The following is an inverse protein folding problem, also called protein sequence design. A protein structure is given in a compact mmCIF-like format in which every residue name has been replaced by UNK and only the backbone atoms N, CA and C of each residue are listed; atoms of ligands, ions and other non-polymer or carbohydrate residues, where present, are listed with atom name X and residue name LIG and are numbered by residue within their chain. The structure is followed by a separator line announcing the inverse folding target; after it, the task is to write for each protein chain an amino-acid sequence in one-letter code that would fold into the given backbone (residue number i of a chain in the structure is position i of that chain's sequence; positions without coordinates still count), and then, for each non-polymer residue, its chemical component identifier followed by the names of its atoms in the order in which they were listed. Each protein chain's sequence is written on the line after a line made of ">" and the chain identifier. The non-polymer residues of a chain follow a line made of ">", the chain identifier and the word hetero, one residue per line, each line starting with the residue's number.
data_IF_644789265725
#
_entry.id   IF_644789265725
#
_cell.length_a   1.000
_cell.length_b   1.000
_cell.length_c   1.000
_cell.angle_alpha   90.00
_cell.angle_beta   90.00
_cell.angle_gamma   90.00
#
_symmetry.space_group_name_H-M   'P 1'
#
loop_
_entity.id
_entity.type
_entity.pdbx_description
1 polymer ?
#
# COMPACT_ATOMS: atom_id res chain seq x y z
N UNK A 1 -16.04 -7.38 25.21
CA UNK A 1 -16.35 -7.48 23.71
C UNK A 1 -17.53 -6.90 23.23
N UNK A 2 -17.11 -5.61 22.61
CA UNK A 2 -18.24 -4.28 22.77
C UNK A 2 -18.54 -4.67 21.21
N UNK A 3 -19.20 -4.69 20.72
CA UNK A 3 -19.99 -5.25 19.24
C UNK A 3 -19.47 -3.66 18.45
N UNK A 4 -18.78 -3.45 16.94
CA UNK A 4 -18.60 -2.11 16.09
C UNK A 4 -19.62 -2.45 15.67
N UNK A 5 -20.73 -1.04 16.16
CA UNK A 5 -21.67 -1.17 15.31
C UNK A 5 -22.11 -0.67 13.62
N UNK A 6 -22.70 -1.39 13.19
CA UNK A 6 -23.36 -1.42 12.14
C UNK A 6 -23.03 0.12 11.38
N UNK A 7 -21.92 0.62 10.77
CA UNK A 7 -22.08 1.93 9.36
C UNK A 7 -21.95 1.89 8.40
N UNK A 8 -22.95 0.77 8.47
CA UNK A 8 -24.06 0.99 6.93
C UNK A 8 -24.47 2.13 6.81
N UNK A 9 -24.38 2.73 5.72
CA UNK A 9 -25.30 3.57 5.03
C UNK A 9 -26.30 2.68 4.59
N UNK A 10 -27.88 3.00 5.09
CA UNK A 10 -28.28 1.88 5.87
C UNK A 10 -29.49 1.03 4.73
N UNK A 11 -29.32 1.64 3.09
CA UNK A 11 -29.86 1.10 2.65
C UNK A 11 -29.53 1.08 0.83
N UNK A 12 -27.98 1.23 0.79
CA UNK A 12 -27.70 1.09 -1.16
C UNK A 12 -26.89 -0.18 -0.68
N UNK A 13 -27.49 -1.11 -2.03
CA UNK A 13 -27.32 -3.00 -1.94
C UNK A 13 -25.45 -2.27 -2.96
N UNK A 14 -24.91 -3.14 -1.62
CA UNK A 14 -23.31 -3.36 -2.01
C UNK A 14 -23.27 -4.44 -3.44
N UNK A 15 -23.18 -4.21 -4.54
CA UNK A 15 -23.05 -4.92 -6.05
C UNK A 15 -21.86 -5.82 -5.39
N UNK A 16 -21.99 -6.67 -5.07
CA UNK A 16 -20.67 -7.96 -4.85
C UNK A 16 -20.37 -8.37 -6.20
N UNK A 17 -19.23 -7.43 -6.63
CA UNK A 17 -18.85 -7.82 -8.44
C UNK A 17 -17.46 -8.76 -8.51
N UNK A 18 -17.37 -9.30 -7.49
CA UNK A 18 -16.72 -10.45 -7.22
C UNK A 18 -15.89 -11.21 -6.35
N UNK A 19 -15.75 -12.42 -6.28
CA UNK A 19 -15.84 -13.23 -5.09
C UNK A 19 -14.41 -13.04 -3.73
N UNK A 20 -13.77 -11.55 -4.12
CA UNK A 20 -12.60 -11.13 -3.44
C UNK A 20 -13.68 -10.92 -2.50
N UNK A 21 -14.59 -10.17 -2.26
CA UNK A 21 -15.36 -9.56 -1.58
C UNK A 21 -16.69 -10.24 -0.47
N UNK A 22 -16.84 -11.78 -1.26
CA UNK A 22 -17.59 -12.91 -0.36
C UNK A 22 -17.29 -12.91 0.85
N UNK A 23 -18.60 -12.73 2.32
CA UNK A 23 -17.45 -12.76 3.43
C UNK A 23 -16.73 -12.07 4.17
N UNK A 24 -16.76 -10.94 3.50
CA UNK A 24 -15.76 -9.79 4.16
C UNK A 24 -16.47 -8.21 4.42
N UNK A 25 -16.16 -7.70 5.18
CA UNK A 25 -16.66 -6.17 5.21
C UNK A 25 -16.00 -5.48 4.48
N UNK A 26 -15.09 -5.43 3.78
CA UNK A 26 -14.32 -4.80 2.57
C UNK A 26 -15.10 -3.70 1.24
N UNK A 27 -14.98 -2.75 1.21
CA UNK A 27 -15.29 -2.00 0.87
C UNK A 27 -14.55 -1.53 -0.76
N UNK A 28 -13.25 -2.18 -0.52
CA UNK A 28 -12.37 -1.59 -1.76
C UNK A 28 -11.14 -2.72 -1.56
N UNK A 29 -10.41 -2.85 -2.62
CA UNK A 29 -8.86 -3.70 -2.21
C UNK A 29 -7.85 -3.11 -2.98
N UNK A 30 -6.99 -1.95 -2.55
CA UNK A 30 -5.50 -2.01 -3.56
C UNK A 30 -4.70 -3.00 -3.02
N UNK A 31 -4.26 -4.00 -4.72
CA UNK A 31 -3.53 -5.01 -4.49
C UNK A 31 -2.42 -4.66 -5.39
N UNK A 32 -1.18 -4.57 -4.89
CA UNK A 32 -0.36 -4.50 -5.71
C UNK A 32 1.19 -5.31 -5.62
N UNK A 33 2.09 -6.25 -6.22
CA UNK A 33 2.90 -6.78 -5.66
C UNK A 33 4.66 -5.79 -6.50
N UNK A 34 5.56 -5.89 -5.84
CA UNK A 34 6.55 -5.42 -6.99
C UNK A 34 8.03 -5.58 -5.97
N UNK A 35 8.76 -4.87 -6.44
CA UNK A 35 10.28 -5.15 -6.26
C UNK A 35 10.66 -3.94 -5.79
N UNK A 36 11.81 -3.49 -4.66
CA UNK A 36 12.32 -1.83 -4.56
C UNK A 36 13.74 -1.94 -5.26
N UNK A 37 14.51 -0.91 -5.95
CA UNK A 37 15.41 -0.80 -6.61
C UNK A 37 16.67 0.14 -5.80
N UNK A 38 17.61 -0.01 -5.61
CA UNK A 38 18.49 0.07 -5.04
C UNK A 38 18.74 1.43 -5.61
N UNK A 39 18.26 2.60 -5.29
CA UNK A 39 18.63 3.43 -5.53
C UNK A 39 18.46 5.34 -4.66
N UNK A 40 18.33 4.63 -3.37
CA UNK A 40 18.11 5.56 -2.35
C UNK A 40 19.80 6.38 -2.37
N UNK A 41 19.65 7.95 -2.53
CA UNK A 41 20.75 8.82 -2.59
C UNK A 41 21.12 8.97 -1.56
N UNK A 42 20.33 8.32 -0.57
CA UNK A 42 20.95 9.15 1.33
C UNK A 42 22.10 8.58 1.89
N UNK A 43 22.32 6.91 1.15
CA UNK A 43 22.86 5.55 1.46
C UNK A 43 23.82 5.32 1.06
N UNK A 44 25.23 4.68 1.41
CA UNK A 44 26.01 4.19 0.53
C UNK A 44 25.92 2.66 0.05
N UNK A 45 24.77 2.02 0.51
CA UNK A 45 24.24 0.70 0.22
C UNK A 45 23.57 0.96 -0.90
N UNK A 46 23.04 2.38 -1.15
CA UNK A 46 21.49 2.44 -2.12
C UNK A 46 20.10 2.04 -1.44
N UNK A 47 19.90 1.65 -0.72
CA UNK A 47 18.91 0.65 0.10
C UNK A 47 18.09 1.44 0.60
N UNK A 48 16.99 1.18 0.34
CA UNK A 48 15.64 1.90 0.92
C UNK A 48 15.48 0.79 2.14
N UNK A 49 15.11 1.88 3.64
CA UNK A 49 14.77 1.27 4.87
C UNK A 49 13.28 1.36 4.83
N UNK A 50 12.99 0.67 6.01
CA UNK A 50 11.43 0.32 6.07
C UNK A 50 11.05 1.61 6.82
N UNK A 51 11.84 2.32 7.72
CA UNK A 51 11.72 3.81 7.61
C UNK A 51 11.27 5.14 6.60
N UNK A 52 12.27 4.81 5.50
CA UNK A 52 12.15 5.86 4.87
C UNK A 52 10.88 5.72 3.24
N UNK A 53 10.16 4.51 3.33
CA UNK A 53 9.00 4.18 2.47
C UNK A 53 7.40 4.37 3.10
N UNK A 54 6.66 5.53 2.39
CA UNK A 54 5.31 5.61 3.57
C UNK A 54 4.51 4.96 1.73
N UNK A 55 3.12 5.18 2.32
CA UNK A 55 2.33 4.71 1.39
C UNK A 55 1.22 5.92 2.42
N UNK A 56 0.66 6.82 1.50
CA UNK A 56 0.16 8.44 1.73
C UNK A 56 -0.62 8.60 0.79
N UNK A 57 -2.23 8.84 1.48
CA UNK A 57 -3.26 9.58 0.81
C UNK A 57 -2.59 10.68 0.53
N UNK A 58 -2.97 11.46 -0.65
CA UNK A 58 -2.20 12.52 -1.21
C UNK A 58 -2.93 13.54 -2.06
N UNK A 59 -3.08 14.66 -2.11
CA UNK A 59 -4.28 15.58 -2.88
C UNK A 59 -3.29 16.77 -3.78
N UNK A 60 -3.27 17.26 -4.45
CA UNK A 60 -2.55 18.51 -4.53
C UNK A 60 -2.34 19.70 -4.44
N UNK A 61 -4.31 19.90 -3.74
CA UNK A 61 -4.50 21.32 -2.77
C UNK A 61 -4.49 21.05 -1.52
N UNK A 62 -4.91 21.72 -0.80
CA UNK A 62 -5.75 22.26 0.40
C UNK A 62 -6.99 20.84 0.12
N UNK A 63 -7.14 20.49 1.66
CA UNK A 63 -8.18 19.90 1.64
C UNK A 63 -9.40 20.38 2.85
N UNK A 64 -10.39 20.75 3.29
CA UNK A 64 -11.32 20.70 3.82
C UNK A 64 -11.75 19.66 4.78
N UNK A 65 -10.64 19.22 6.00
CA UNK A 65 -10.96 18.98 7.33
C UNK A 65 -12.47 18.88 7.38
N UNK A 66 -13.38 17.65 7.94
CA UNK A 66 -14.73 17.88 8.48
C UNK A 66 -14.52 18.31 10.16
N UNK A 67 -15.44 19.20 10.58
CA UNK A 67 -15.16 18.93 12.11
C UNK A 67 -15.36 18.06 13.29
N UNK A 68 -13.98 18.33 13.92
CA UNK A 68 -13.98 17.24 14.77
C UNK A 68 -12.76 16.16 13.66
N UNK A 69 -12.10 16.16 12.96
CA UNK A 69 -10.99 15.47 12.27
C UNK A 69 -9.90 14.68 12.98
N UNK A 70 -9.57 15.91 14.54
CA UNK A 70 -9.02 15.21 15.06
C UNK A 70 -9.03 13.83 15.99
N UNK A 71 -10.41 13.31 15.89
CA UNK A 71 -11.16 12.24 16.40
C UNK A 71 -10.76 11.19 15.02
N UNK A 72 -10.87 11.22 14.01
CA UNK A 72 -10.26 10.53 12.75
C UNK A 72 -9.04 9.96 12.36
N UNK A 73 -7.80 10.82 13.19
CA UNK A 73 -6.76 10.88 12.97
C UNK A 73 -6.41 9.64 14.00
N UNK A 74 -7.18 9.94 15.22
CA UNK A 74 -7.01 9.06 16.06
C UNK A 74 -7.27 7.76 15.85
N UNK A 75 -8.04 7.46 15.50
CA UNK A 75 -9.17 6.35 14.92
C UNK A 75 -7.98 5.71 14.12
N UNK A 76 -7.42 6.61 13.29
CA UNK A 76 -6.82 6.00 12.04
C UNK A 76 -5.43 5.34 12.59
N UNK A 77 -4.84 6.27 13.82
CA UNK A 77 -3.59 5.64 14.80
C UNK A 77 -4.25 4.26 15.27
N UNK A 78 -5.47 4.36 15.86
CA UNK A 78 -5.58 3.23 16.42
C UNK A 78 -5.66 1.74 15.59
N UNK A 79 -6.18 1.72 14.70
CA UNK A 79 -6.09 0.96 13.71
C UNK A 79 -4.80 0.88 13.17
N UNK A 80 -3.77 1.75 12.94
CA UNK A 80 -2.88 1.42 12.31
C UNK A 80 -1.80 2.38 12.97
N UNK A 81 -0.60 1.83 14.02
CA UNK A 81 0.07 2.60 14.95
C UNK A 81 1.09 3.29 14.35
N UNK A 82 1.19 2.78 13.12
CA UNK A 82 2.21 3.65 12.05
C UNK A 82 1.75 4.93 11.30
N UNK A 83 0.37 5.27 11.16
CA UNK A 83 0.07 6.42 10.80
C UNK A 83 0.23 7.78 11.55
N UNK A 84 0.66 8.59 10.38
CA UNK A 84 0.95 10.05 10.29
C UNK A 84 0.34 10.76 9.68
N UNK A 85 -0.29 11.74 10.22
CA UNK A 85 -0.67 13.15 9.25
C UNK A 85 -0.50 14.44 9.81
N UNK A 86 0.57 14.54 9.49
CA UNK A 86 2.19 16.02 9.90
C UNK A 86 1.64 16.91 8.64
N UNK A 87 1.64 15.95 7.73
CA UNK A 87 1.45 16.71 6.77
C UNK A 87 -0.10 16.84 6.04
N UNK A 88 -1.00 16.97 6.89
CA UNK A 88 -2.41 16.64 6.25
C UNK A 88 -3.17 18.13 6.02
N UNK A 89 -2.27 19.70 6.29
CA UNK A 89 -2.70 20.66 6.87
C UNK A 89 -1.72 21.59 5.91
N UNK A 90 -1.18 20.73 4.92
CA UNK A 90 0.11 22.06 4.07
C UNK A 90 -0.71 22.23 3.05
N UNK A 91 -0.44 23.42 2.64
CA UNK A 91 -1.00 24.05 1.49
C UNK A 91 -0.92 23.79 -0.01
N UNK A 92 0.27 23.22 -0.29
CA UNK A 92 0.46 22.01 -1.34
C UNK A 92 0.49 20.53 -1.31
N UNK A 93 0.10 19.51 -1.42
CA UNK A 93 0.58 18.48 -1.73
C UNK A 93 -0.12 17.68 -0.42
N UNK A 94 -0.89 18.44 0.70
CA UNK A 94 -1.25 17.79 1.75
C UNK A 94 -1.39 16.09 2.31
N UNK A 95 -0.99 15.41 2.91
CA UNK A 95 -0.74 14.04 2.96
C UNK A 95 -1.41 13.55 4.63
N UNK A 96 -1.73 12.50 4.55
CA UNK A 96 -1.64 11.59 5.49
C UNK A 96 -1.22 10.09 4.90
N UNK A 97 -1.02 9.37 5.96
CA UNK A 97 -0.59 7.78 5.42
C UNK A 97 0.47 7.42 6.73
N UNK A 98 1.28 6.35 6.06
CA UNK A 98 1.79 5.35 7.02
C UNK A 98 3.16 4.45 6.37
N UNK A 99 4.22 4.31 7.34
CA UNK A 99 5.06 3.23 6.88
C UNK A 99 4.11 2.20 5.69
N UNK A 100 4.79 1.86 4.84
CA UNK A 100 4.61 1.17 3.84
C UNK A 100 4.56 -0.18 4.66
N UNK A 101 5.28 -1.09 5.20
CA UNK A 101 5.00 -1.92 6.30
C UNK A 101 4.66 -2.22 7.42
N UNK A 102 3.76 -1.10 7.65
CA UNK A 102 3.27 -0.63 8.90
C UNK A 102 1.59 -0.39 8.05
N UNK A 103 1.44 0.23 7.37
CA UNK A 103 -0.18 0.43 6.75
C UNK A 103 -0.66 -0.52 6.13
N UNK A 104 0.21 -1.48 5.45
CA UNK A 104 -0.52 -2.51 4.50
C UNK A 104 -1.50 -3.81 5.41
N UNK A 105 -2.78 -4.31 5.50
CA UNK A 105 -3.81 -4.76 5.80
C UNK A 105 -2.96 -6.30 5.95
N UNK A 106 -2.42 -6.83 4.88
CA UNK A 106 -1.75 -7.76 4.66
C UNK A 106 -0.26 -7.79 3.56
N UNK A 107 0.53 -8.02 4.31
CA UNK A 107 1.94 -8.42 3.40
C UNK A 107 2.36 -9.52 3.57
N UNK A 108 2.86 -10.17 2.10
CA UNK A 108 3.46 -11.32 1.94
C UNK A 108 4.91 -10.89 0.97
N UNK A 109 5.70 -12.09 1.77
CA UNK A 109 7.38 -11.43 1.21
C UNK A 109 7.82 -12.96 1.02
N UNK A 110 8.16 -12.79 -0.51
CA UNK A 110 8.94 -14.24 -0.72
C UNK A 110 10.66 -13.88 -1.74
N UNK A 111 11.63 -14.56 -1.94
CA UNK A 111 12.46 -14.23 -2.24
C UNK A 111 11.74 -14.45 -4.44
N UNK A 112 12.54 -13.42 -4.97
CA UNK A 112 12.45 -13.63 -6.32
C UNK A 112 13.40 -14.78 -6.86
N UNK A 113 13.24 -15.41 -7.79
CA UNK A 113 13.72 -16.42 -8.65
C UNK A 113 14.35 -15.76 -9.18
N UNK A 114 16.09 -16.83 -9.42
CA UNK A 114 17.23 -16.32 -10.16
C UNK A 114 16.92 -16.47 -11.48
N UNK A 115 17.65 -16.13 -12.60
CA UNK A 115 17.18 -16.22 -14.18
C UNK A 115 18.19 -17.34 -14.56
N UNK A 116 18.46 -18.04 -13.19
CA UNK A 116 18.96 -19.64 -13.83
C UNK A 116 18.08 -20.76 -13.92
N UNK A 117 16.48 -20.74 -13.36
CA UNK A 117 15.44 -21.60 -14.03
C UNK A 117 14.83 -20.91 -15.29
N UNK A 118 14.49 -19.47 -15.55
CA UNK A 118 13.84 -19.03 -16.45
C UNK A 118 15.01 -19.41 -17.71
N UNK A 119 15.96 -19.05 -17.46
CA UNK A 119 16.90 -19.32 -19.27
C UNK A 119 16.55 -20.33 -20.06
N UNK A 120 16.53 -21.37 -18.89
CA UNK A 120 16.10 -22.55 -19.18
C UNK A 120 15.03 -22.81 -19.74
N UNK A 121 13.81 -22.31 -19.58
CA UNK A 121 12.61 -22.20 -20.19
C UNK A 121 12.53 -21.62 -21.61
N UNK A 122 13.23 -20.39 -21.53
CA UNK A 122 13.37 -19.24 -22.54
C UNK A 122 14.55 -19.85 -24.08
N UNK A 123 15.62 -20.26 -23.36
CA UNK A 123 16.41 -21.17 -24.36
C UNK A 123 15.77 -22.21 -25.29
N UNK A 124 14.16 -22.44 -24.83
CA UNK A 124 13.61 -23.85 -25.96
C UNK A 124 12.83 -23.02 -27.05
N UNK A 125 12.50 -21.68 -26.53
CA UNK A 125 11.80 -20.53 -27.49
C UNK A 125 12.39 -20.07 -28.55
N UNK A 126 13.37 -19.10 -28.28
CA UNK A 126 13.47 -17.84 -29.32
C UNK A 126 14.91 -17.76 -29.41
N UNK A 127 15.34 -18.35 -30.87
CA UNK A 127 16.83 -17.74 -31.45
C UNK A 127 15.85 -16.79 -32.40
N UNK A 128 16.49 -15.60 -32.12
CA UNK A 128 16.82 -14.35 -33.06
C UNK A 128 17.07 -12.95 -31.98
N UNK A 129 17.99 -12.83 -32.45
CA UNK A 129 19.27 -12.03 -31.54
C UNK A 129 19.34 -10.23 -32.29
N UNK A 130 18.46 -9.40 -31.79
CA UNK A 130 19.21 -7.97 -31.66
C UNK A 130 19.05 -7.06 -30.43
N UNK A 131 19.21 -5.77 -30.20
CA UNK A 131 20.44 -5.60 -30.02
C UNK A 131 20.60 -4.80 -28.26
N UNK A 132 21.87 -4.84 -27.87
CA UNK A 132 22.47 -4.39 -26.38
C UNK A 132 22.09 -3.31 -26.25
N UNK A 133 21.50 -2.38 -25.40
CA UNK A 133 21.88 -1.67 -24.53
C UNK A 133 22.58 -2.43 -23.27
N UNK A 134 23.48 -1.40 -23.48
CA UNK A 134 24.59 -1.59 -22.28
C UNK A 134 24.02 -0.78 -20.70
N UNK A 135 23.12 -1.44 -19.90
CA UNK A 135 22.88 -1.23 -18.87
C UNK A 135 23.47 -2.26 -17.78
N UNK A 136 24.78 -1.43 -16.99
CA UNK A 136 25.79 -2.08 -15.98
C UNK A 136 24.41 -2.19 -15.17
N UNK A 137 23.08 -2.16 -14.51
CA UNK A 137 21.97 -2.67 -13.86
C UNK A 137 22.16 -4.17 -14.12
N UNK A 138 22.21 -5.07 -12.72
CA UNK A 138 22.27 -6.18 -12.40
C UNK A 138 20.44 -6.73 -12.95
N UNK A 139 20.33 -7.74 -13.86
CA UNK A 139 18.85 -7.51 -14.29
C UNK A 139 18.20 -7.92 -13.31
N UNK A 140 16.89 -7.04 -13.72
CA UNK A 140 15.72 -7.23 -13.28
C UNK A 140 15.76 -8.76 -13.09
N UNK A 141 15.64 -9.28 -11.47
CA UNK A 141 15.06 -10.52 -11.49
C UNK A 141 13.53 -10.53 -11.61
N UNK A 142 12.65 -12.04 -12.12
CA UNK A 142 11.48 -11.69 -12.62
C UNK A 142 10.30 -11.12 -11.41
N UNK A 143 9.43 -10.46 -11.52
CA UNK A 143 8.12 -10.89 -10.81
C UNK A 143 7.46 -11.60 -11.20
N UNK A 144 6.58 -12.49 -10.78
CA UNK A 144 5.85 -13.73 -10.78
C UNK A 144 4.70 -13.16 -11.31
N UNK A 145 4.12 -13.94 -12.51
CA UNK A 145 2.50 -13.45 -12.79
C UNK A 145 1.73 -13.57 -11.41
N UNK A 146 0.64 -12.21 -11.34
CA UNK A 146 -0.26 -12.00 -10.92
C UNK A 146 -1.06 -13.02 -10.58
N UNK A 147 -1.26 -13.80 -9.42
CA UNK A 147 -2.16 -14.68 -9.42
C UNK A 147 -3.23 -14.29 -8.47
N UNK A 148 -3.27 -13.08 -7.43
CA UNK A 148 -4.44 -12.81 -6.54
C UNK A 148 -5.61 -11.94 -7.49
N UNK A 149 -6.32 -12.51 -7.80
CA UNK A 149 -7.72 -12.40 -8.15
C UNK A 149 -8.72 -13.48 -7.78
N UNK A 150 -10.00 -12.75 -7.78
CA UNK A 150 -11.03 -13.49 -7.77
C UNK A 150 -11.41 -14.23 -6.19
N UNK A 151 -10.99 -15.14 -6.21
CA UNK A 151 -11.48 -15.52 -4.65
C UNK A 151 -9.96 -16.23 -3.99
N UNK A 152 -8.76 -15.78 -5.14
CA UNK A 152 -7.29 -16.25 -4.46
C UNK A 152 -6.91 -14.80 -3.54
N UNK A 153 -6.81 -14.76 -2.39
CA UNK A 153 -6.41 -13.93 -1.78
C UNK A 153 -5.25 -13.52 -1.06
N UNK A 154 -4.52 -12.62 -0.84
CA UNK A 154 -3.03 -12.63 -0.08
C UNK A 154 -2.86 -12.90 0.71
N UNK A 155 -2.53 -13.47 1.33
CA UNK A 155 -2.14 -14.16 3.01
C UNK A 155 -0.95 -13.76 3.44
N UNK A 156 -1.13 -13.51 4.72
CA UNK A 156 0.32 -12.32 5.84
C UNK A 156 1.43 -13.39 5.71
N UNK A 157 1.96 -13.00 5.19
CA UNK A 157 3.91 -13.98 5.43
C UNK A 157 4.79 -12.99 4.89
N UNK A 158 5.59 -13.03 6.08
CA UNK A 158 6.62 -12.15 6.13
C UNK A 158 7.85 -13.01 6.77
N UNK A 159 7.47 -14.00 6.90
CA UNK A 159 8.46 -14.69 7.17
C UNK A 159 10.57 -14.78 6.44
N UNK A 160 10.48 -14.56 5.31
CA UNK A 160 11.83 -14.16 4.73
C UNK A 160 12.45 -12.51 5.59
N UNK A 161 11.38 -11.91 5.75
CA UNK A 161 12.03 -10.62 6.35
C UNK A 161 12.35 -11.30 8.21
N UNK A 162 11.26 -11.31 8.86
CA UNK A 162 11.28 -12.33 10.11
C UNK A 162 11.38 -13.85 10.17
N UNK A 163 12.42 -14.29 9.82
CA UNK A 163 12.33 -16.22 9.85
C UNK A 163 12.07 -16.66 11.35
N UNK A 164 12.14 -15.72 12.15
CA UNK A 164 12.12 -16.43 13.77
C UNK A 164 10.17 -16.13 14.35
N UNK A 165 9.69 -15.24 13.78
CA UNK A 165 8.53 -14.76 13.94
C UNK A 165 7.49 -14.81 13.42
N UNK A 166 6.45 -15.38 13.33
CA UNK A 166 5.33 -15.82 12.54
C UNK A 166 4.44 -14.82 13.36
N UNK A 167 4.10 -13.70 12.39
CA UNK A 167 3.75 -12.41 12.80
C UNK A 167 1.80 -12.43 11.75
N UNK A 168 1.26 -12.13 12.90
CA UNK A 168 0.09 -11.57 12.31
C UNK A 168 -0.08 -10.45 11.84
N UNK A 169 -0.71 -9.78 10.82
CA UNK A 169 -1.02 -8.38 9.64
C UNK A 169 -0.86 -7.37 11.33
N UNK A 170 -1.73 -7.97 12.39
CA UNK A 170 -1.68 -6.62 13.46
C UNK A 170 -0.36 -6.80 14.29
N UNK A 171 0.16 -7.94 14.55
CA UNK A 171 1.87 -7.88 14.98
C UNK A 171 2.61 -7.27 14.25
N UNK A 172 2.62 -7.70 13.15
CA UNK A 172 3.55 -6.89 12.28
C UNK A 172 3.77 -5.62 11.95
N UNK A 173 1.98 -4.80 12.03
CA UNK A 173 1.95 -3.31 12.31
C UNK A 173 2.35 -2.60 13.16
N UNK A 174 2.29 -3.37 14.70
CA UNK A 174 2.22 -3.00 15.75
C UNK A 174 4.05 -2.90 16.00
N UNK A 175 4.62 -3.90 15.34
CA UNK A 175 6.12 -4.40 15.60
C UNK A 175 7.29 -3.04 15.11
N UNK A 176 6.71 -2.69 13.45
CA UNK A 176 7.14 -2.10 12.26
C UNK A 176 6.96 -0.64 12.78
N UNK A 177 5.92 -0.30 13.55
CA UNK A 177 5.86 0.93 14.45
C UNK A 177 6.74 2.05 14.91
N UNK A 178 7.45 1.24 15.13
CA UNK A 178 8.85 1.33 16.18
C UNK A 178 9.57 2.03 15.25
N UNK A 179 10.18 3.44 15.10
CA UNK A 179 11.04 4.08 14.43
C UNK A 179 12.63 3.44 14.40
N UNK A 180 13.21 3.01 15.17
CA UNK A 180 14.41 2.01 15.56
C UNK A 180 14.33 0.51 14.81
N UNK A 181 13.29 0.26 14.77
CA UNK A 181 13.27 -1.16 14.30
C UNK A 181 13.06 -1.07 12.70
N UNK A 182 12.34 -0.42 11.92
CA UNK A 182 12.05 0.29 11.08
C UNK A 182 13.80 0.44 10.13
N UNK A 183 14.52 1.36 10.74
CA UNK A 183 15.68 1.66 10.24
C UNK A 183 16.37 0.49 10.43
N UNK A 184 16.31 -0.62 10.58
CA UNK A 184 17.06 -1.52 10.94
C UNK A 184 16.84 -2.75 10.22
N UNK A 185 15.51 -2.60 9.04
CA UNK A 185 15.42 -3.15 7.84
C UNK A 185 15.22 -2.37 6.47
N UNK A 186 15.86 -3.00 5.61
CA UNK A 186 15.50 -3.13 4.10
C UNK A 186 14.62 -3.58 3.24
N UNK A 187 14.63 -2.82 2.41
CA UNK A 187 13.56 -3.54 1.28
C UNK A 187 14.41 -4.21 0.47
N UNK A 188 14.82 -5.38 0.82
CA UNK A 188 15.92 -5.61 -0.25
C UNK A 188 15.01 -6.41 -1.55
N UNK A 189 16.30 -6.10 -2.62
CA UNK A 189 16.28 -6.15 -3.96
C UNK A 189 15.54 -6.89 -4.57
N UNK A 190 16.25 -8.36 -3.83
CA UNK A 190 15.82 -9.67 -4.19
C UNK A 190 14.41 -10.70 -4.02
N UNK A 191 14.00 -9.41 -3.16
CA UNK A 191 12.30 -9.92 -2.37
C UNK A 191 11.69 -9.14 -3.18
N UNK A 192 10.04 -9.99 -3.25
CA UNK A 192 8.87 -9.30 -3.96
C UNK A 192 8.12 -9.46 -2.39
N UNK A 193 7.61 -8.09 -3.08
CA UNK A 193 6.39 -7.56 -1.95
C UNK A 193 5.09 -7.48 -2.18
N UNK A 194 4.52 -8.64 -2.13
CA UNK A 194 3.00 -8.04 -2.07
C UNK A 194 2.30 -7.79 -1.30
N UNK A 195 1.34 -7.02 -1.77
CA UNK A 195 0.42 -5.75 -0.14
C UNK A 195 -0.73 -6.07 -0.50
N UNK A 196 -1.90 -5.92 0.07
CA UNK A 196 -3.31 -5.77 0.48
C UNK A 196 -3.80 -4.28 1.42
N UNK A 197 -4.45 -3.21 0.84
CA UNK A 197 -4.62 -2.27 1.27
C UNK A 197 -6.00 -2.49 1.25
N UNK A 198 -7.17 -2.30 2.19
CA UNK A 198 -8.23 -2.36 2.31
C UNK A 198 -8.77 -1.58 3.69
N UNK A 199 -10.30 -1.28 3.62
CA UNK A 199 -10.65 -1.12 5.12
C UNK A 199 -12.26 -0.97 5.03
N UNK A 200 -13.01 -0.85 6.10
CA UNK A 200 -14.46 -0.73 5.70
C UNK A 200 -15.12 0.49 6.36
N UNK A 201 -14.09 0.95 6.45
CA UNK A 201 -14.76 2.53 6.85
C UNK A 201 -14.61 3.57 5.74
N UNK A 202 -14.11 3.20 4.29
CA UNK A 202 -14.12 4.24 3.45
C UNK A 202 -14.95 3.66 1.89
N UNK A 203 -15.84 4.23 1.52
CA UNK A 203 -16.82 3.93 0.63
C UNK A 203 -16.42 4.56 -0.49
N UNK A 204 -15.35 4.13 -1.83
CA UNK A 204 -15.22 4.82 -2.88
C UNK A 204 -16.55 4.85 -3.79
N UNK A 205 -17.32 4.53 -3.93
CA UNK A 205 -18.46 4.04 -4.41
C UNK A 205 -19.45 5.01 -4.28
N UNK A 206 -19.79 5.58 -3.33
CA UNK A 206 -20.55 6.79 -2.39
C UNK A 206 -19.96 7.78 -2.03
N UNK A 207 -18.55 8.19 -1.84
CA UNK A 207 -18.03 9.09 -1.37
C UNK A 207 -17.85 9.36 0.41
N UNK A 208 -18.14 8.31 0.62
CA UNK A 208 -18.32 8.57 2.28
C UNK A 208 -17.22 7.51 3.02
N UNK A 209 -16.92 8.22 4.03
CA UNK A 209 -16.11 7.71 5.02
C UNK A 209 -16.70 7.83 6.39
N UNK A 210 -16.50 6.58 7.25
CA UNK A 210 -17.09 6.41 8.70
C UNK A 210 -15.86 6.10 9.79
N UNK A 211 -15.27 7.60 10.06
CA UNK A 211 -14.15 6.86 11.20
C UNK A 211 -14.32 7.48 12.27
N UNK A 212 -15.45 6.92 12.67
CA UNK A 212 -16.00 7.41 14.21
C UNK A 212 -17.05 8.87 13.74
N UNK A 213 -16.76 9.56 12.71
CA UNK A 213 -17.31 10.90 12.05
C UNK A 213 -17.08 10.33 11.11
N UNK A 214 -18.64 10.49 10.77
CA UNK A 214 -19.21 10.46 9.00
C UNK A 214 -18.94 11.90 8.56
N UNK A 215 -18.47 11.52 7.11
CA UNK A 215 -18.26 12.84 6.11
C UNK A 215 -18.15 12.07 4.76
N UNK A 216 -18.72 13.45 3.96
CA UNK A 216 -18.10 13.05 2.46
C UNK A 216 -17.07 13.51 2.13
N UNK A 217 -16.14 12.06 0.92
CA UNK A 217 -14.95 12.50 0.82
C UNK A 217 -14.66 13.84 -0.24
N UNK A 218 -16.14 13.91 -1.00
CA UNK A 218 -15.77 15.04 -2.06
C UNK A 218 -15.79 16.29 -1.67
N UNK A 219 -16.78 16.48 -0.37
CA UNK A 219 -16.42 17.78 -0.11
C UNK A 219 -15.32 18.39 0.81
N UNK A 220 -15.13 16.92 1.31
CA UNK A 220 -13.07 16.91 1.96
C UNK A 220 -12.04 17.74 0.71
N UNK A 221 -11.93 16.82 -0.28
CA UNK A 221 -11.25 16.60 -1.18
C UNK A 221 -11.73 18.37 -2.31
N UNK A 222 -12.80 18.47 -1.98
CA UNK A 222 -13.26 19.68 -2.93
C UNK A 222 -13.22 19.35 -4.60
N UNK A 223 -13.73 17.64 -4.57
CA UNK A 223 -13.52 17.80 -6.06
C UNK A 223 -12.17 17.19 -6.89
N UNK A 224 -11.06 17.40 -6.23
CA UNK A 224 -10.22 17.21 -6.79
C UNK A 224 -9.93 15.28 -6.33
N UNK A 225 -9.19 14.66 -7.93
CA UNK A 225 -8.91 13.40 -7.40
C UNK A 225 -7.86 13.03 -6.04
N UNK A 226 -8.27 11.90 -6.04
CA UNK A 226 -7.16 10.97 -4.67
C UNK A 226 -6.16 10.35 -4.89
N UNK A 227 -5.28 10.44 -4.03
CA UNK A 227 -3.86 9.46 -5.17
C UNK A 227 -3.18 8.94 -3.80
N UNK A 228 -3.45 7.34 -4.06
CA UNK A 228 -2.64 6.69 -3.05
C UNK A 228 -1.12 6.77 -3.11
N UNK A 229 -0.01 7.62 -3.39
CA UNK A 229 0.94 7.45 -3.37
C UNK A 229 2.26 6.85 -2.52
N UNK A 230 2.93 5.76 -3.13
CA UNK A 230 4.20 5.00 -2.25
C UNK A 230 5.79 6.42 -2.70
N UNK A 231 6.07 7.25 -1.59
CA UNK A 231 6.89 7.77 -2.10
C UNK A 231 7.75 7.70 -0.71
N UNK A 232 8.54 8.51 -0.56
CA UNK A 232 9.99 8.09 1.05
C UNK A 232 9.45 9.35 1.25
N UNK A 233 9.76 9.60 2.45
CA UNK A 233 8.84 10.92 3.35
C UNK A 233 9.17 11.66 3.08
N UNK A 234 10.41 12.50 2.41
CA UNK A 234 10.65 13.77 1.85
C UNK A 234 9.53 14.14 0.46
N UNK A 235 9.54 12.96 -0.55
CA UNK A 235 8.40 12.96 -1.64
C UNK A 235 8.96 13.11 -3.04
N UNK A 236 10.39 12.97 -2.98
CA UNK A 236 11.36 13.52 -4.17
C UNK A 236 11.37 12.08 -5.13
N UNK A 237 11.57 10.73 -4.23
CA UNK A 237 11.30 9.80 -4.48
C UNK A 237 10.03 9.05 -4.99
N UNK A 238 9.02 8.87 -5.75
CA UNK A 238 8.21 8.63 -6.20
C UNK A 238 8.24 6.61 -6.83
N UNK A 239 7.39 5.74 -5.83
CA UNK A 239 7.88 4.58 -6.25
C UNK A 239 6.49 3.97 -7.02
N UNK A 240 5.57 4.26 -6.57
CA UNK A 240 4.02 4.25 -7.68
C UNK A 240 2.79 5.38 -7.04
N UNK A 241 2.03 5.36 -8.03
CA UNK A 241 0.71 6.10 -7.61
C UNK A 241 -0.37 5.39 -8.06
N UNK A 242 -1.19 5.26 -7.10
CA UNK A 242 -3.07 4.79 -7.49
C UNK A 242 -3.50 6.18 -7.60
N UNK A 243 -4.18 6.38 -8.60
CA UNK A 243 -4.97 7.56 -8.48
C UNK A 243 -6.55 7.13 -8.95
N UNK A 244 -7.22 7.72 -7.74
CA UNK A 244 -8.70 7.39 -8.09
C UNK A 244 -9.48 8.70 -8.60
N UNK A 245 -9.76 9.15 -10.10
CA UNK A 245 -10.71 10.46 -10.37
C UNK A 245 -11.84 10.06 -10.34
N UNK A 246 -12.37 11.09 -9.97
CA UNK A 246 -14.14 10.27 -9.14
C UNK A 246 -15.03 10.84 -10.66
N UNK A 247 -13.94 11.76 -11.43
CA UNK A 247 -15.04 12.20 -12.80
C UNK A 247 -15.50 10.40 -13.62
N UNK A 248 -14.88 9.38 -13.06
CA UNK A 248 -14.34 8.39 -13.64
C UNK A 248 -15.78 7.47 -12.98
N UNK A 249 -16.34 7.72 -11.88
CA UNK A 249 -17.14 7.04 -10.85
C UNK A 249 -18.45 7.62 -11.09
N UNK A 250 -18.74 8.33 -11.91
CA UNK A 250 -19.84 8.72 -11.96
C UNK A 250 -20.83 8.62 -13.70
#
# INVERSE_FOLDING_TARGET
>A
MTGLQNNHHKDDPVIKSCSYFENRRRLFSFQFQGRFKPTNPNRDDHLWTFDDVLFCAETESRINPPMGSSLAVKFAGYIDPGFNADGMFLKKRPWAGSWLICGMNVVKVWKAESDDMSTRKIMKSQKRSIPTFDNNASPLLPIEPWVYYGKHHIEEDTKVIMPNEDLSSSKRRNYFSQPSIRKNYVFNPSHIYCCDFFNNFTNFSTMNADMIIKFNMSKVLGNQPLRFVCRNKEGDAIFFVIEIDYSDLL
#
